data_IF_051407247928
#
_entry.id   IF_051407247928
#
_cell.length_a   1.000
_cell.length_b   1.000
_cell.length_c   1.000
_cell.angle_alpha   90.00
_cell.angle_beta   90.00
_cell.angle_gamma   90.00
#
_symmetry.space_group_name_H-M   'P 1'
#
loop_
_entity.id
_entity.type
_entity.pdbx_description
1 polymer ?
2 non-polymer ?
3 non-polymer ?
4 water ?
#
# COMPACT_ATOMS: atom_id res chain seq x y z
N UNK A 1 1.80 17.14 -5.57
CA UNK A 1 3.06 16.76 -4.92
C UNK A 1 2.80 16.33 -3.50
N UNK A 2 3.70 15.54 -2.94
CA UNK A 2 3.59 15.10 -1.57
C UNK A 2 4.12 16.15 -0.61
N UNK A 3 3.59 16.14 0.61
CA UNK A 3 3.92 17.17 1.57
C UNK A 3 4.28 16.62 2.94
N UNK A 4 4.11 15.31 3.14
CA UNK A 4 4.28 14.75 4.48
C UNK A 4 5.54 13.91 4.64
N UNK A 5 6.27 14.17 5.71
CA UNK A 5 7.29 13.24 6.14
C UNK A 5 6.67 12.39 7.25
N UNK A 6 6.13 11.23 6.87
CA UNK A 6 5.47 10.36 7.83
C UNK A 6 6.51 9.74 8.76
N UNK A 7 6.18 9.66 10.04
CA UNK A 7 7.07 9.05 11.02
C UNK A 7 6.75 7.57 11.17
N UNK A 8 7.78 6.73 11.08
CA UNK A 8 7.57 5.29 11.22
C UNK A 8 7.26 4.90 12.66
N UNK A 9 6.51 3.81 12.80
CA UNK A 9 6.22 3.26 14.12
C UNK A 9 7.49 3.04 14.93
N UNK A 10 7.49 3.52 16.17
CA UNK A 10 8.56 3.18 17.10
C UNK A 10 8.52 1.67 17.36
N UNK A 11 9.65 1.00 17.23
CA UNK A 11 9.68 -0.43 17.47
C UNK A 11 9.06 -1.25 16.35
N UNK A 12 8.92 -0.67 15.16
CA UNK A 12 8.40 -1.39 14.02
C UNK A 12 9.06 -2.75 13.86
N UNK A 13 8.24 -3.78 13.69
CA UNK A 13 8.71 -5.15 13.57
C UNK A 13 8.66 -5.55 12.10
N UNK A 14 9.80 -5.41 11.44
CA UNK A 14 9.84 -5.62 10.00
C UNK A 14 9.56 -7.07 9.59
N UNK A 15 10.07 -8.03 10.36
CA UNK A 15 9.86 -9.43 10.00
C UNK A 15 8.39 -9.82 10.11
N UNK A 16 7.70 -9.26 11.08
CA UNK A 16 6.27 -9.50 11.25
C UNK A 16 5.45 -8.89 10.12
N UNK A 17 5.80 -7.67 9.72
CA UNK A 17 5.08 -6.97 8.65
C UNK A 17 5.38 -7.61 7.29
N UNK A 18 6.66 -7.82 7.02
CA UNK A 18 7.09 -8.38 5.75
C UNK A 18 7.17 -9.91 5.85
N UNK A 19 6.03 -10.51 6.14
CA UNK A 19 5.96 -11.95 6.43
C UNK A 19 5.42 -12.81 5.29
N UNK A 20 5.10 -12.17 4.16
CA UNK A 20 4.58 -12.88 3.00
C UNK A 20 3.08 -12.91 2.88
N UNK A 21 2.39 -12.44 3.91
CA UNK A 21 0.93 -12.44 3.94
C UNK A 21 0.37 -11.19 3.24
N UNK A 22 -0.94 -11.16 3.12
CA UNK A 22 -1.63 -10.10 2.39
C UNK A 22 -2.23 -9.08 3.36
N UNK A 23 -2.18 -7.82 2.96
CA UNK A 23 -2.83 -6.72 3.66
C UNK A 23 -3.88 -6.13 2.73
N UNK A 24 -5.09 -5.91 3.24
CA UNK A 24 -6.16 -5.26 2.48
C UNK A 24 -6.31 -3.81 2.89
N UNK A 25 -6.41 -2.91 1.91
CA UNK A 25 -6.76 -1.54 2.24
C UNK A 25 -8.24 -1.50 2.58
N UNK A 26 -8.57 -1.01 3.77
CA UNK A 26 -9.97 -0.91 4.17
C UNK A 26 -10.46 0.54 4.15
N UNK A 27 -9.55 1.48 4.35
CA UNK A 27 -9.88 2.91 4.39
C UNK A 27 -8.66 3.68 3.92
N UNK A 28 -8.88 4.80 3.23
CA UNK A 28 -7.76 5.60 2.77
C UNK A 28 -8.04 7.09 2.79
N UNK A 29 -6.98 7.86 2.91
CA UNK A 29 -7.03 9.31 2.91
C UNK A 29 -6.04 9.85 1.89
N UNK A 30 -6.58 10.37 0.78
CA UNK A 30 -5.76 10.98 -0.26
C UNK A 30 -5.71 12.48 0.01
N UNK A 31 -4.53 13.05 0.18
CA UNK A 31 -4.45 14.49 0.47
C UNK A 31 -4.65 15.37 -0.77
N UNK A 32 -4.56 14.76 -1.95
CA UNK A 32 -4.81 15.49 -3.20
C UNK A 32 -5.74 14.70 -4.09
N UNK A 33 -7.00 14.52 -3.66
CA UNK A 33 -7.94 13.72 -4.45
C UNK A 33 -8.18 14.37 -5.81
N UNK A 34 -8.33 13.56 -6.85
CA UNK A 34 -8.70 14.10 -8.15
C UNK A 34 -10.07 14.78 -8.02
N UNK A 35 -10.36 15.69 -8.94
CA UNK A 35 -11.66 16.34 -8.97
C UNK A 35 -12.75 15.28 -9.09
N UNK A 36 -12.51 14.28 -9.93
CA UNK A 36 -13.38 13.12 -10.03
C UNK A 36 -12.61 11.85 -9.64
N UNK A 37 -12.66 11.49 -8.35
CA UNK A 37 -11.92 10.34 -7.82
C UNK A 37 -12.33 8.98 -8.39
N UNK A 38 -11.33 8.19 -8.79
CA UNK A 38 -11.56 6.81 -9.19
C UNK A 38 -11.47 5.94 -7.95
N UNK A 39 -12.62 5.42 -7.51
CA UNK A 39 -12.69 4.64 -6.29
C UNK A 39 -12.16 3.22 -6.47
N UNK A 40 -10.85 3.05 -6.28
CA UNK A 40 -10.18 1.75 -6.43
C UNK A 40 -10.19 0.94 -5.12
N UNK A 41 -10.11 -0.38 -5.26
CA UNK A 41 -9.91 -1.29 -4.14
C UNK A 41 -8.43 -1.59 -4.28
N UNK A 42 -7.75 -1.87 -3.18
CA UNK A 42 -6.33 -2.18 -3.25
C UNK A 42 -5.92 -3.12 -2.15
N UNK A 43 -4.95 -3.97 -2.46
CA UNK A 43 -4.35 -4.87 -1.49
C UNK A 43 -2.88 -5.06 -1.87
N UNK A 44 -2.09 -5.54 -0.92
CA UNK A 44 -0.67 -5.80 -1.17
C UNK A 44 -0.21 -6.99 -0.36
N UNK A 45 0.82 -7.67 -0.86
CA UNK A 45 1.52 -8.65 -0.05
C UNK A 45 2.88 -8.03 0.20
N UNK A 46 3.40 -8.24 1.40
CA UNK A 46 4.70 -7.72 1.77
C UNK A 46 5.50 -8.87 2.31
N UNK A 47 6.71 -9.07 1.81
CA UNK A 47 7.48 -10.22 2.25
C UNK A 47 8.96 -10.05 2.02
N UNK A 48 9.71 -11.09 2.31
CA UNK A 48 11.14 -11.12 2.03
C UNK A 48 11.40 -12.28 1.11
N UNK A 49 12.13 -12.01 0.03
CA UNK A 49 12.55 -13.06 -0.89
C UNK A 49 14.05 -12.96 -1.09
N UNK A 50 14.77 -14.02 -0.73
CA UNK A 50 16.23 -14.03 -0.81
C UNK A 50 16.81 -12.82 -0.11
N UNK A 51 16.25 -12.47 1.04
CA UNK A 51 16.79 -11.40 1.85
C UNK A 51 16.45 -10.00 1.37
N UNK A 52 15.70 -9.91 0.28
CA UNK A 52 15.30 -8.62 -0.25
C UNK A 52 13.84 -8.37 0.17
N UNK A 53 13.55 -7.15 0.64
CA UNK A 53 12.18 -6.77 0.96
C UNK A 53 11.39 -6.55 -0.34
N UNK A 54 10.23 -7.18 -0.43
CA UNK A 54 9.40 -7.09 -1.63
C UNK A 54 7.98 -6.74 -1.28
N UNK A 55 7.28 -6.09 -2.21
CA UNK A 55 5.85 -5.93 -2.12
C UNK A 55 5.22 -6.23 -3.45
N UNK A 56 4.05 -6.85 -3.40
CA UNK A 56 3.26 -7.07 -4.59
C UNK A 56 1.97 -6.29 -4.38
N UNK A 57 1.53 -5.59 -5.40
CA UNK A 57 0.35 -4.73 -5.28
C UNK A 57 -0.74 -5.19 -6.22
N UNK A 58 -1.98 -4.92 -5.81
CA UNK A 58 -3.18 -5.20 -6.60
C UNK A 58 -4.10 -3.99 -6.50
N UNK A 59 -4.47 -3.43 -7.64
CA UNK A 59 -5.47 -2.36 -7.72
C UNK A 59 -6.64 -2.84 -8.57
N UNK A 60 -7.86 -2.55 -8.13
CA UNK A 60 -9.07 -2.95 -8.85
C UNK A 60 -10.11 -1.87 -8.69
N UNK A 61 -10.58 -1.34 -9.83
CA UNK A 61 -11.65 -0.35 -9.83
C UNK A 61 -12.94 -1.12 -10.09
N UNK A 62 -13.85 -1.16 -9.11
CA UNK A 62 -15.05 -2.00 -9.25
C UNK A 62 -16.07 -1.41 -10.21
N UNK A 63 -15.84 -0.20 -10.70
CA UNK A 63 -16.74 0.35 -11.71
C UNK A 63 -16.21 0.13 -13.11
N UNK A 64 -14.97 0.57 -13.35
CA UNK A 64 -14.40 0.49 -14.70
C UNK A 64 -13.84 -0.90 -15.00
N UNK A 65 -13.57 -1.66 -13.94
CA UNK A 65 -12.93 -2.98 -14.07
C UNK A 65 -11.42 -2.89 -14.27
N UNK A 66 -10.88 -1.67 -14.36
CA UNK A 66 -9.44 -1.52 -14.50
C UNK A 66 -8.74 -2.29 -13.38
N UNK A 67 -7.80 -3.16 -13.76
CA UNK A 67 -7.13 -4.03 -12.79
C UNK A 67 -5.67 -4.07 -13.13
N UNK A 68 -4.79 -3.85 -12.14
CA UNK A 68 -3.37 -4.00 -12.42
C UNK A 68 -2.59 -4.49 -11.22
N UNK A 69 -1.49 -5.18 -11.51
CA UNK A 69 -0.59 -5.71 -10.49
C UNK A 69 0.78 -5.09 -10.62
N UNK A 70 1.49 -4.99 -9.51
CA UNK A 70 2.87 -4.53 -9.51
C UNK A 70 3.71 -5.35 -8.57
N UNK A 71 5.00 -5.44 -8.86
CA UNK A 71 5.98 -5.99 -7.94
C UNK A 71 7.07 -4.96 -7.71
N UNK A 72 7.54 -4.84 -6.47
CA UNK A 72 8.60 -3.89 -6.16
C UNK A 72 9.60 -4.48 -5.21
N UNK A 73 10.87 -4.11 -5.38
CA UNK A 73 11.85 -4.33 -4.33
C UNK A 73 11.92 -3.06 -3.51
N UNK A 74 11.90 -3.21 -2.20
CA UNK A 74 11.98 -2.05 -1.34
C UNK A 74 13.41 -1.82 -0.89
N UNK A 75 13.86 -0.58 -1.04
CA UNK A 75 15.14 -0.20 -0.45
C UNK A 75 14.85 0.43 0.90
N UNK A 76 15.80 0.31 1.81
CA UNK A 76 15.64 0.85 3.16
C UNK A 76 16.14 2.29 3.26
N UNK A 77 15.29 3.18 3.78
CA UNK A 77 15.75 4.51 4.16
C UNK A 77 16.00 4.58 5.67
N UNK A 78 15.13 3.95 6.43
CA UNK A 78 15.28 3.82 7.89
C UNK A 78 14.28 2.75 8.32
N UNK A 79 14.24 2.39 9.60
CA UNK A 79 13.33 1.34 9.99
C UNK A 79 11.89 1.76 9.75
N UNK A 80 11.20 1.02 8.91
CA UNK A 80 9.80 1.32 8.60
C UNK A 80 9.57 2.35 7.50
N UNK A 81 10.64 2.81 6.85
CA UNK A 81 10.53 3.76 5.75
C UNK A 81 11.32 3.25 4.55
N UNK A 82 10.62 3.10 3.42
CA UNK A 82 11.18 2.45 2.23
C UNK A 82 10.95 3.23 0.96
N UNK A 83 11.82 2.99 -0.02
CA UNK A 83 11.65 3.49 -1.38
C UNK A 83 11.51 2.29 -2.30
N UNK A 84 10.45 2.28 -3.10
CA UNK A 84 10.10 1.11 -3.90
C UNK A 84 9.99 1.43 -5.40
N UNK A 85 10.87 0.83 -6.20
CA UNK A 85 10.73 0.88 -7.65
C UNK A 85 9.75 -0.17 -8.13
N UNK A 86 8.67 0.24 -8.77
CA UNK A 86 7.67 -0.74 -9.17
C UNK A 86 7.78 -1.17 -10.63
N UNK A 87 7.46 -2.43 -10.88
CA UNK A 87 7.23 -2.86 -12.25
C UNK A 87 5.82 -3.39 -12.37
N UNK A 88 5.13 -2.98 -13.43
CA UNK A 88 3.78 -3.47 -13.66
C UNK A 88 3.89 -4.85 -14.26
N UNK A 89 3.12 -5.79 -13.71
CA UNK A 89 3.16 -7.19 -14.12
C UNK A 89 1.75 -7.70 -14.33
N UNK A 90 1.59 -8.81 -15.04
CA UNK A 90 0.29 -9.48 -15.02
C UNK A 90 0.21 -10.31 -13.74
N UNK A 91 -0.91 -11.00 -13.53
CA UNK A 91 -1.15 -11.69 -12.26
C UNK A 91 -0.13 -12.79 -12.02
N UNK A 92 0.50 -13.23 -13.10
CA UNK A 92 1.47 -14.32 -13.05
C UNK A 92 2.89 -13.84 -12.83
N UNK A 93 3.09 -12.52 -12.82
CA UNK A 93 4.42 -11.96 -12.66
C UNK A 93 5.16 -11.64 -13.95
N UNK A 94 4.52 -11.84 -15.10
CA UNK A 94 5.15 -11.46 -16.36
C UNK A 94 5.19 -9.94 -16.48
N UNK A 95 6.35 -9.40 -16.86
CA UNK A 95 6.55 -7.96 -16.89
C UNK A 95 5.78 -7.27 -18.02
N UNK A 96 5.01 -6.24 -17.68
CA UNK A 96 4.28 -5.42 -18.64
C UNK A 96 4.92 -4.03 -18.80
N UNK A 97 5.43 -3.48 -17.69
CA UNK A 97 6.18 -2.23 -17.72
C UNK A 97 7.37 -2.36 -16.80
N UNK A 98 8.55 -2.22 -17.36
CA UNK A 98 9.79 -2.43 -16.61
C UNK A 98 10.03 -1.35 -15.58
N UNK A 99 10.85 -1.69 -14.59
CA UNK A 99 11.32 -0.71 -13.63
C UNK A 99 12.01 0.43 -14.36
N UNK A 100 11.75 1.66 -13.90
CA UNK A 100 12.41 2.83 -14.47
C UNK A 100 12.55 3.89 -13.38
N UNK A 101 13.62 4.67 -13.46
CA UNK A 101 14.02 5.56 -12.36
C UNK A 101 12.94 6.53 -11.86
N UNK A 102 12.08 7.01 -12.75
CA UNK A 102 11.07 7.99 -12.38
C UNK A 102 9.77 7.40 -11.86
N UNK A 103 9.80 6.11 -11.53
CA UNK A 103 8.62 5.34 -11.17
C UNK A 103 8.90 4.64 -9.86
N UNK A 104 8.49 5.27 -8.77
CA UNK A 104 8.70 4.67 -7.46
C UNK A 104 7.67 5.21 -6.49
N UNK A 105 7.51 4.52 -5.37
CA UNK A 105 6.75 5.08 -4.27
C UNK A 105 7.56 4.97 -2.99
N UNK A 106 7.35 5.93 -2.09
CA UNK A 106 7.86 5.73 -0.74
C UNK A 106 6.75 5.09 0.06
N UNK A 107 7.13 4.44 1.15
CA UNK A 107 6.22 3.61 1.92
C UNK A 107 6.68 3.69 3.36
N UNK A 108 5.83 4.24 4.23
CA UNK A 108 6.16 4.35 5.65
C UNK A 108 5.11 3.65 6.50
N UNK A 109 5.54 2.72 7.35
CA UNK A 109 4.62 2.05 8.25
C UNK A 109 4.57 2.84 9.55
N UNK A 110 3.47 3.55 9.75
CA UNK A 110 3.26 4.43 10.92
C UNK A 110 2.79 3.68 12.16
N UNK A 111 2.10 2.57 11.93
CA UNK A 111 1.63 1.70 12.98
C UNK A 111 1.39 0.32 12.38
N UNK A 112 1.69 -0.72 13.13
CA UNK A 112 1.34 -2.08 12.72
C UNK A 112 1.25 -3.00 13.93
N UNK A 113 0.33 -3.94 13.86
CA UNK A 113 0.29 -5.04 14.81
C UNK A 113 -0.04 -6.30 14.04
N UNK A 114 -0.52 -7.33 14.72
CA UNK A 114 -0.73 -8.60 14.03
C UNK A 114 -1.84 -8.57 12.98
N UNK A 115 -2.78 -7.64 13.11
CA UNK A 115 -3.95 -7.68 12.23
C UNK A 115 -4.19 -6.38 11.45
N UNK A 116 -3.51 -5.31 11.82
CA UNK A 116 -3.81 -3.99 11.28
C UNK A 116 -2.56 -3.14 11.09
N UNK A 117 -2.68 -2.12 10.26
CA UNK A 117 -1.60 -1.18 10.05
C UNK A 117 -2.11 0.15 9.51
N UNK A 118 -1.32 1.19 9.72
CA UNK A 118 -1.53 2.49 9.13
C UNK A 118 -0.26 2.81 8.37
N UNK A 119 -0.40 3.09 7.08
CA UNK A 119 0.75 3.40 6.25
C UNK A 119 0.59 4.74 5.53
N UNK A 120 1.70 5.32 5.13
CA UNK A 120 1.72 6.49 4.28
C UNK A 120 2.46 6.10 3.04
N UNK A 121 1.98 6.54 1.89
CA UNK A 121 2.71 6.33 0.65
C UNK A 121 2.74 7.62 -0.17
N UNK A 122 3.83 7.82 -0.90
CA UNK A 122 3.91 8.91 -1.85
C UNK A 122 4.34 8.31 -3.19
N UNK A 123 3.43 8.37 -4.16
CA UNK A 123 3.67 7.76 -5.47
C UNK A 123 4.29 8.78 -6.44
N UNK A 124 5.30 8.34 -7.15
CA UNK A 124 5.91 9.11 -8.22
C UNK A 124 5.83 8.26 -9.48
N UNK A 125 5.17 8.79 -10.50
CA UNK A 125 5.02 8.02 -11.72
C UNK A 125 5.16 8.97 -12.90
N UNK A 126 6.29 8.87 -13.59
CA UNK A 126 6.55 9.72 -14.74
C UNK A 126 6.39 11.19 -14.42
N UNK A 127 5.65 11.90 -15.26
CA UNK A 127 5.47 13.33 -15.08
C UNK A 127 4.12 13.64 -14.45
N UNK A 128 3.58 12.67 -13.72
CA UNK A 128 2.33 12.90 -13.01
C UNK A 128 2.59 13.65 -11.72
N UNK A 129 1.58 14.42 -11.29
CA UNK A 129 1.65 15.14 -10.02
C UNK A 129 0.71 14.48 -9.02
N UNK A 130 1.28 13.73 -8.08
CA UNK A 130 0.50 12.95 -7.13
C UNK A 130 0.78 13.40 -5.71
N UNK A 131 -0.18 13.18 -4.80
CA UNK A 131 -0.06 13.62 -3.42
C UNK A 131 0.03 12.48 -2.44
N UNK A 132 0.04 12.82 -1.15
CA UNK A 132 0.15 11.82 -0.09
C UNK A 132 -1.10 10.97 0.00
N UNK A 133 -0.89 9.70 0.31
CA UNK A 133 -1.99 8.77 0.54
C UNK A 133 -1.74 8.01 1.84
N UNK A 134 -2.67 8.11 2.78
CA UNK A 134 -2.63 7.29 3.98
C UNK A 134 -3.60 6.13 3.79
N UNK A 135 -3.24 4.96 4.29
CA UNK A 135 -4.12 3.81 4.20
C UNK A 135 -4.15 3.01 5.50
N UNK A 136 -5.37 2.66 5.91
CA UNK A 136 -5.57 1.69 6.97
C UNK A 136 -5.65 0.31 6.33
N UNK A 137 -4.83 -0.60 6.83
CA UNK A 137 -4.75 -1.98 6.34
C UNK A 137 -5.29 -2.96 7.37
N UNK A 138 -5.80 -4.08 6.89
CA UNK A 138 -6.17 -5.18 7.76
C UNK A 138 -5.81 -6.50 7.10
N UNK A 139 -5.50 -7.51 7.90
CA UNK A 139 -5.24 -8.84 7.38
C UNK A 139 -6.51 -9.48 6.85
N UNK A 140 -7.65 -8.97 7.30
CA UNK A 140 -8.94 -9.50 6.87
C UNK A 140 -9.67 -8.51 5.98
N UNK A 141 -10.08 -9.00 4.82
CA UNK A 141 -10.80 -8.22 3.83
C UNK A 141 -11.97 -7.48 4.47
N UNK A 142 -12.07 -6.19 4.19
CA UNK A 142 -13.22 -5.41 4.66
C UNK A 142 -13.51 -5.45 6.17
N UNK A 143 -12.51 -5.78 6.99
CA UNK A 143 -12.71 -5.75 8.44
C UNK A 143 -12.83 -4.31 8.94
N UNK A 144 -13.78 -4.05 9.83
CA UNK A 144 -13.91 -2.72 10.41
C UNK A 144 -12.66 -2.38 11.23
N UNK A 145 -12.21 -1.15 11.12
CA UNK A 145 -11.01 -0.74 11.85
C UNK A 145 -11.21 -0.82 13.36
N UNK A 146 -10.26 -1.46 14.03
CA UNK A 146 -10.28 -1.58 15.47
C UNK A 146 -9.68 -0.38 16.18
N UNK A 147 -9.72 -0.44 17.50
CA UNK A 147 -9.35 0.72 18.31
C UNK A 147 -7.87 1.06 18.21
N UNK A 148 -7.02 0.05 18.02
CA UNK A 148 -5.59 0.31 17.98
C UNK A 148 -5.22 1.14 16.76
N UNK A 149 -5.68 0.73 15.59
CA UNK A 149 -5.32 1.49 14.39
C UNK A 149 -6.03 2.85 14.33
N UNK A 150 -7.27 2.91 14.82
CA UNK A 150 -7.96 4.19 14.84
C UNK A 150 -7.25 5.15 15.78
N UNK A 151 -6.76 4.65 16.91
CA UNK A 151 -6.00 5.51 17.80
C UNK A 151 -4.70 5.98 17.13
N UNK A 152 -4.05 5.11 16.35
CA UNK A 152 -2.84 5.51 15.65
C UNK A 152 -3.15 6.61 14.62
N UNK A 153 -4.33 6.53 13.99
CA UNK A 153 -4.72 7.56 13.06
C UNK A 153 -4.82 8.90 13.79
N UNK A 154 -5.46 8.87 14.96
CA UNK A 154 -5.55 10.06 15.79
C UNK A 154 -4.16 10.56 16.19
N UNK A 155 -3.28 9.64 16.59
CA UNK A 155 -1.98 10.00 17.11
C UNK A 155 -1.09 10.63 16.02
N UNK A 156 -1.42 10.33 14.77
CA UNK A 156 -0.78 10.94 13.61
C UNK A 156 -1.39 12.31 13.27
N UNK A 157 -2.33 12.75 14.10
CA UNK A 157 -3.04 14.01 13.93
C UNK A 157 -3.88 14.00 12.64
N UNK A 158 -4.49 12.86 12.37
CA UNK A 158 -5.39 12.72 11.25
C UNK A 158 -6.78 12.43 11.81
N UNK A 159 -7.81 12.79 11.06
CA UNK A 159 -9.19 12.57 11.46
C UNK A 159 -9.74 11.38 10.68
N UNK A 160 -10.04 10.28 11.39
CA UNK A 160 -10.45 9.06 10.70
C UNK A 160 -11.76 9.25 9.92
N UNK A 161 -12.61 10.15 10.38
CA UNK A 161 -13.86 10.39 9.67
C UNK A 161 -13.65 10.92 8.26
N UNK A 162 -12.45 11.45 7.98
CA UNK A 162 -12.12 11.96 6.64
C UNK A 162 -11.75 10.83 5.69
N UNK A 163 -11.36 9.67 6.22
CA UNK A 163 -10.99 8.53 5.39
C UNK A 163 -12.17 7.99 4.57
N UNK A 164 -11.88 7.49 3.37
CA UNK A 164 -12.86 6.85 2.51
C UNK A 164 -12.78 5.33 2.68
N UNK A 165 -13.91 4.69 2.96
CA UNK A 165 -13.97 3.24 3.13
C UNK A 165 -14.02 2.53 1.78
N UNK A 166 -13.32 1.39 1.67
CA UNK A 166 -13.46 0.54 0.50
C UNK A 166 -14.38 -0.63 0.78
N UNK A 167 -14.92 -0.69 1.99
CA UNK A 167 -15.57 -1.90 2.46
C UNK A 167 -16.93 -2.14 1.78
N UNK A 168 -17.54 -1.07 1.28
CA UNK A 168 -18.85 -1.19 0.63
C UNK A 168 -18.74 -1.05 -0.90
N UNK A 169 -17.54 -1.26 -1.41
CA UNK A 169 -17.36 -1.43 -2.84
C UNK A 169 -17.48 -2.92 -3.09
N UNK A 170 -17.91 -3.31 -4.27
CA UNK A 170 -17.98 -4.71 -4.59
C UNK A 170 -16.57 -5.26 -4.77
N UNK A 171 -15.66 -4.96 -3.82
CA UNK A 171 -14.28 -5.35 -4.03
C UNK A 171 -14.12 -6.86 -4.02
N UNK A 172 -13.35 -7.38 -4.97
CA UNK A 172 -12.88 -8.76 -4.93
C UNK A 172 -11.37 -8.71 -5.07
N UNK A 173 -10.69 -9.69 -4.48
CA UNK A 173 -9.24 -9.64 -4.38
C UNK A 173 -8.60 -10.96 -4.78
N UNK A 174 -7.53 -10.85 -5.55
CA UNK A 174 -6.80 -12.02 -5.97
C UNK A 174 -5.63 -12.25 -5.01
N UNK A 175 -5.92 -12.74 -3.80
CA UNK A 175 -4.87 -12.86 -2.81
C UNK A 175 -3.84 -13.96 -3.08
N UNK A 176 -4.25 -15.02 -3.78
CA UNK A 176 -3.29 -16.06 -4.14
C UNK A 176 -2.21 -15.53 -5.08
N UNK A 177 -2.60 -14.72 -6.06
CA UNK A 177 -1.61 -14.16 -6.96
C UNK A 177 -0.66 -13.21 -6.23
N UNK A 178 -1.19 -12.42 -5.30
CA UNK A 178 -0.34 -11.50 -4.55
C UNK A 178 0.76 -12.24 -3.82
N UNK A 179 0.40 -13.32 -3.15
CA UNK A 179 1.37 -14.11 -2.40
C UNK A 179 2.45 -14.68 -3.32
N UNK A 180 2.05 -15.21 -4.47
CA UNK A 180 3.03 -15.83 -5.36
C UNK A 180 3.88 -14.79 -6.09
N UNK A 181 3.38 -13.57 -6.23
CA UNK A 181 4.15 -12.51 -6.90
C UNK A 181 5.39 -12.09 -6.13
N UNK A 182 5.43 -12.38 -4.83
CA UNK A 182 6.53 -11.87 -4.02
C UNK A 182 7.92 -12.26 -4.52
N UNK A 183 7.98 -13.32 -5.32
CA UNK A 183 9.25 -13.85 -5.81
C UNK A 183 9.61 -13.32 -7.19
N UNK A 184 8.76 -12.46 -7.74
CA UNK A 184 8.87 -12.06 -9.14
C UNK A 184 9.64 -10.75 -9.33
#
# INVERSE_FOLDING_TARGET
ACTKNAIAQTGFNKDKYFNGDVWYVTDYLDLEPDDVPKRYCAALAAGTASGKLKEALYHYDPKTQDTFYDVSELQVESLGKYTANFKKVDKNGNVKVAVTAGNYYTFTVMYADDSSALIHTCLHKGNKDLGDLYAVLNRNKDAAAGDKVKSAVSAATLEFSKFISTKENNCAYDNDSLKSLLTK
#
